data_IF_176404083339
#
_entry.id   IF_176404083339
#
_cell.length_a   1.000
_cell.length_b   1.000
_cell.length_c   1.000
_cell.angle_alpha   90.00
_cell.angle_beta   90.00
_cell.angle_gamma   90.00
#
_symmetry.space_group_name_H-M   'P 1'
#
loop_
_entity.id
_entity.type
_entity.pdbx_description
1 polymer ?
#
# COMPACT_ATOMS: atom_id res chain seq x y z
N UNK A 1 40.23 20.61 -9.34
CA UNK A 1 38.46 20.20 -9.39
C UNK A 1 38.23 19.35 -8.83
N UNK A 2 37.28 18.77 -7.28
CA UNK A 2 36.90 17.55 -6.86
C UNK A 2 35.40 17.34 -7.74
N UNK A 3 35.69 16.49 -8.84
CA UNK A 3 34.29 15.67 -9.39
C UNK A 3 33.60 15.09 -8.67
N UNK A 4 32.18 15.87 -7.98
CA UNK A 4 31.22 15.14 -7.16
C UNK A 4 30.65 14.07 -7.98
N UNK A 5 30.47 12.73 -7.22
CA UNK A 5 30.09 11.83 -7.26
C UNK A 5 28.51 11.79 -7.87
N UNK A 6 27.85 11.47 -8.53
CA UNK A 6 26.40 11.87 -9.03
C UNK A 6 26.24 10.53 -9.47
N UNK A 7 24.84 10.39 -9.24
CA UNK A 7 23.97 8.93 -9.12
C UNK A 7 23.06 9.68 -9.84
N UNK A 8 22.45 8.41 -11.19
CA UNK A 8 21.18 8.40 -12.21
C UNK A 8 20.52 7.23 -11.63
N UNK A 9 19.34 7.65 -11.62
CA UNK A 9 18.02 7.23 -11.71
C UNK A 9 18.28 5.62 -12.70
N UNK A 10 18.37 4.62 -12.98
CA UNK A 10 18.18 3.82 -14.06
C UNK A 10 16.96 3.01 -14.17
N UNK A 11 16.52 2.98 -15.44
CA UNK A 11 16.71 3.90 -16.72
C UNK A 11 16.72 5.50 -16.28
N UNK A 12 17.33 5.68 -17.32
CA UNK A 12 17.41 7.16 -17.91
C UNK A 12 16.44 8.01 -18.62
N UNK A 13 14.97 7.37 -18.27
CA UNK A 13 14.09 8.12 -19.13
C UNK A 13 14.07 9.54 -19.35
N UNK A 14 13.43 9.66 -20.46
CA UNK A 14 12.55 11.11 -20.74
C UNK A 14 12.51 11.23 -19.90
N UNK A 15 12.41 13.03 -19.20
CA UNK A 15 11.75 13.56 -18.34
C UNK A 15 10.85 13.97 -18.34
N UNK A 16 9.80 13.93 -19.67
CA UNK A 16 8.55 14.34 -19.68
C UNK A 16 7.75 12.78 -19.19
N UNK A 17 8.31 11.67 -19.76
CA UNK A 17 7.67 10.62 -18.89
C UNK A 17 7.55 10.29 -17.46
N UNK A 18 8.60 10.76 -16.65
CA UNK A 18 8.62 10.24 -15.18
C UNK A 18 7.52 11.79 -14.49
N UNK A 19 7.57 12.71 -15.03
CA UNK A 19 6.84 14.19 -14.48
C UNK A 19 5.61 14.60 -14.82
N UNK A 20 5.21 13.53 -16.10
CA UNK A 20 3.33 14.25 -16.58
C UNK A 20 2.25 13.81 -15.56
N UNK A 21 1.01 14.23 -15.63
CA UNK A 21 0.36 14.18 -15.13
C UNK A 21 0.00 12.31 -15.05
N UNK A 22 0.46 11.64 -15.56
CA UNK A 22 0.01 10.01 -15.43
C UNK A 22 1.36 9.13 -15.65
N UNK A 23 2.52 10.50 -15.30
CA UNK A 23 4.07 9.90 -15.12
C UNK A 23 4.57 8.94 -14.20
N UNK A 24 5.40 8.35 -13.99
CA UNK A 24 6.17 7.12 -12.69
C UNK A 24 6.03 7.83 -11.15
N UNK A 25 5.68 9.11 -10.90
CA UNK A 25 5.59 10.23 -9.84
C UNK A 25 4.23 10.01 -9.45
N UNK A 26 3.09 10.21 -10.36
CA UNK A 26 1.84 10.03 -9.75
C UNK A 26 1.69 8.85 -9.90
N UNK A 27 2.11 7.75 -10.43
CA UNK A 27 2.13 5.99 -9.77
C UNK A 27 2.86 5.74 -8.90
N UNK A 28 3.90 6.15 -8.32
CA UNK A 28 4.15 6.23 -7.41
C UNK A 28 3.69 6.57 -5.90
N UNK A 29 3.21 8.07 -6.53
CA UNK A 29 2.40 8.49 -5.55
C UNK A 29 0.92 7.93 -5.18
N UNK A 30 0.46 7.31 -6.12
CA UNK A 30 -1.26 6.75 -6.54
C UNK A 30 -0.86 5.34 -5.26
N UNK A 31 0.65 4.92 -5.55
CA UNK A 31 0.64 3.62 -5.03
C UNK A 31 0.54 3.87 -3.34
N UNK A 32 1.60 4.64 -3.18
CA UNK A 32 1.77 5.07 -1.57
C UNK A 32 0.34 5.51 -1.04
N UNK A 33 -0.52 6.27 -1.74
CA UNK A 33 -1.71 7.01 -1.15
C UNK A 33 -2.47 5.68 -0.83
N UNK A 34 -2.34 4.44 -1.80
CA UNK A 34 -3.16 3.07 -1.14
C UNK A 34 -2.69 2.56 -0.58
N UNK A 35 -1.78 2.51 0.13
CA UNK A 35 -1.20 1.28 1.51
C UNK A 35 -0.99 2.52 2.74
N UNK A 36 -0.40 4.36 2.72
CA UNK A 36 -0.43 4.58 3.57
C UNK A 36 -1.34 5.20 4.70
N UNK A 37 -0.80 4.98 5.85
CA UNK A 37 -1.78 5.23 7.21
C UNK A 37 -1.41 4.33 8.03
N UNK A 38 -2.08 4.44 9.12
CA UNK A 38 -1.92 4.17 10.17
C UNK A 38 -2.20 2.00 10.60
N UNK A 39 -3.23 1.79 9.41
CA UNK A 39 -3.56 0.44 9.70
C UNK A 39 -3.52 -0.28 7.97
N UNK A 40 -3.05 0.31 7.36
CA UNK A 40 -2.95 -0.44 5.70
C UNK A 40 -2.04 -1.45 6.01
N UNK A 41 -0.74 -0.62 6.02
CA UNK A 41 0.46 -1.90 6.16
C UNK A 41 0.24 -2.94 7.07
N UNK A 42 0.04 -2.69 8.17
CA UNK A 42 -0.12 -3.70 9.45
C UNK A 42 -1.59 -4.86 9.16
N UNK A 43 -2.24 -4.46 8.14
CA UNK A 43 -3.23 -5.40 8.07
C UNK A 43 -2.36 -6.18 6.85
N UNK A 44 -2.41 -5.81 5.47
CA UNK A 44 -1.23 -6.16 4.75
C UNK A 44 0.23 -7.42 4.76
N UNK A 45 0.59 -6.81 6.13
CA UNK A 45 1.39 -7.77 6.70
C UNK A 45 0.77 -9.00 7.49
N UNK A 46 0.09 -8.48 8.26
CA UNK A 46 -0.58 -9.75 9.01
C UNK A 46 -0.88 -10.78 7.81
N UNK A 47 -1.98 -10.57 6.62
CA UNK A 47 -2.48 -11.58 5.14
C UNK A 47 -0.94 -11.72 4.78
N UNK A 48 0.12 -11.13 5.13
CA UNK A 48 1.25 -12.18 3.85
C UNK A 48 2.08 -12.87 5.01
N UNK A 49 1.78 -13.25 6.05
CA UNK A 49 2.05 -14.04 7.20
C UNK A 49 0.94 -15.13 6.66
N UNK A 50 -0.50 -15.18 6.83
CA UNK A 50 -1.33 -15.92 7.02
C UNK A 50 -2.29 -15.27 5.63
N UNK A 51 -2.31 -15.69 4.73
CA UNK A 51 -3.21 -15.50 3.58
C UNK A 51 -4.83 -15.63 3.49
N UNK A 52 -5.15 -16.07 4.98
CA UNK A 52 -6.85 -15.89 5.15
C UNK A 52 -6.51 -16.27 5.90
N UNK A 53 -7.18 -14.55 7.15
CA UNK A 53 -7.60 -14.09 8.06
C UNK A 53 -9.19 -13.85 8.58
N UNK A 54 -10.31 -13.77 9.75
CA UNK A 54 -11.04 -12.95 9.73
C UNK A 54 -10.87 -11.71 10.79
N UNK A 55 -11.72 -11.33 11.15
CA UNK A 55 -11.88 -10.11 11.56
C UNK A 55 -11.54 -10.20 13.01
N UNK A 56 -12.03 -10.98 13.36
CA UNK A 56 -11.58 -11.14 15.17
C UNK A 56 -9.96 -11.51 15.31
N UNK A 57 -9.56 -12.46 14.03
CA UNK A 57 -8.06 -12.39 14.12
C UNK A 57 -6.97 -11.22 13.60
N UNK A 58 -7.40 -10.23 13.09
CA UNK A 58 -7.02 -9.27 13.37
C UNK A 58 -7.23 -7.85 14.23
N UNK A 59 -8.30 -8.02 14.78
CA UNK A 59 -8.47 -7.29 15.90
C UNK A 59 -8.06 -7.70 16.95
N UNK A 60 -7.22 -8.94 17.20
CA UNK A 60 -6.34 -9.53 18.32
C UNK A 60 -4.86 -9.11 17.92
N UNK A 61 -4.39 -9.48 16.79
CA UNK A 61 -3.00 -9.09 16.54
C UNK A 61 -2.57 -7.34 16.00
N UNK A 62 -3.66 -6.70 15.66
CA UNK A 62 -3.50 -5.52 15.72
C UNK A 62 -4.30 -4.69 17.20
N UNK A 63 -3.64 -4.38 18.09
CA UNK A 63 -4.27 -3.98 19.04
C UNK A 63 -4.26 -2.12 18.66
N UNK A 64 -5.58 -1.86 19.39
CA UNK A 64 -6.13 -0.57 18.96
C UNK A 64 -7.14 0.15 17.91
N UNK A 65 -6.84 -0.76 16.99
CA UNK A 65 -8.20 -1.27 15.79
C UNK A 65 -9.34 -1.21 16.33
N UNK A 66 -10.10 -0.34 16.03
CA UNK A 66 -11.74 -0.40 16.31
C UNK A 66 -12.57 -1.84 15.05
N UNK A 67 -13.38 -2.18 15.36
CA UNK A 67 -13.81 -2.95 14.05
C UNK A 67 -14.30 -2.33 13.06
N UNK A 68 -14.88 -1.08 13.50
CA UNK A 68 -15.37 0.36 12.42
C UNK A 68 -13.92 0.23 11.61
N UNK A 69 -12.87 0.66 12.10
CA UNK A 69 -11.88 1.21 11.44
C UNK A 69 -10.74 -0.06 10.73
N UNK A 70 -11.27 -1.22 10.90
CA UNK A 70 -10.86 -2.23 10.61
C UNK A 70 -11.86 -3.10 8.98
N UNK A 71 -12.94 -2.63 9.48
CA UNK A 71 -13.60 -2.88 8.22
C UNK A 71 -14.04 -1.68 7.27
N UNK A 72 -13.53 -0.50 7.46
CA UNK A 72 -13.35 0.19 6.42
C UNK A 72 -11.84 0.58 6.06
N UNK A 73 -10.91 -0.21 6.59
CA UNK A 73 -9.67 -0.11 5.90
C UNK A 73 -10.08 -1.61 4.69
N UNK A 74 -10.18 -2.66 5.36
CA UNK A 74 -10.39 -4.20 4.49
C UNK A 74 -11.44 -3.58 3.44
N UNK A 75 -12.26 -2.76 3.08
CA UNK A 75 -12.75 -2.44 2.32
C UNK A 75 -11.85 -1.61 1.38
N UNK A 76 -11.27 -0.28 1.76
CA UNK A 76 -10.63 0.38 0.73
C UNK A 76 -9.40 -0.03 0.15
N UNK A 77 -9.06 -1.38 0.88
CA UNK A 77 -7.88 -2.33 0.22
C UNK A 77 -8.67 -3.20 -0.18
N UNK A 78 -9.53 -3.80 -0.29
CA UNK A 78 -10.56 -4.51 -1.33
C UNK A 78 -11.13 -4.04 -2.73
N UNK A 79 -11.56 -2.23 -2.92
CA UNK A 79 -11.40 -1.33 -4.04
C UNK A 79 -10.25 -1.26 -4.25
N UNK A 80 -8.69 -0.98 -3.94
CA UNK A 80 -7.96 -0.54 -4.17
C UNK A 80 -7.25 -2.00 -4.93
N UNK A 81 -7.78 -2.91 -5.11
CA UNK A 81 -7.50 -4.45 -5.48
C UNK A 81 -6.19 -5.09 -4.80
N UNK A 82 -5.89 -4.74 -3.58
CA UNK A 82 -4.42 -4.96 -2.23
C UNK A 82 -5.09 -6.24 -2.21
N UNK A 83 -6.28 -6.58 -1.67
CA UNK A 83 -7.29 -8.21 -1.01
C UNK A 83 -7.73 -8.44 -1.75
N UNK A 84 -9.06 -9.58 -0.95
CA UNK A 84 -9.74 -10.24 -1.64
C UNK A 84 -10.89 -10.78 -0.56
N UNK A 85 -11.87 -9.85 -0.78
CA UNK A 85 -13.04 -10.46 0.85
C UNK A 85 -13.75 -11.69 0.02
N UNK A 86 -14.18 -12.93 0.84
CA UNK A 86 -14.88 -13.76 0.68
C UNK A 86 -16.05 -13.59 2.25
N UNK A 87 -17.14 -13.32 1.52
CA UNK A 87 -18.25 -13.71 2.62
C UNK A 87 -19.23 -15.09 2.46
N UNK A 88 -18.57 -15.78 3.27
CA UNK A 88 -19.08 -17.06 3.58
C UNK A 88 -20.37 -17.38 4.21
N UNK A 89 -21.34 -17.90 3.11
CA UNK A 89 -22.89 -17.82 3.89
C UNK A 89 -22.91 -18.99 4.92
#
# INVERSE_FOLDING_TARGET
>A
MKQAITHFKVPVEDRATCLGADGSVFHVSRVLRMITGRWKLPILFRLFAEPSLRASQFMRDIPGISQKMLTQHLRELEIDGLIIRHDFQ
#
